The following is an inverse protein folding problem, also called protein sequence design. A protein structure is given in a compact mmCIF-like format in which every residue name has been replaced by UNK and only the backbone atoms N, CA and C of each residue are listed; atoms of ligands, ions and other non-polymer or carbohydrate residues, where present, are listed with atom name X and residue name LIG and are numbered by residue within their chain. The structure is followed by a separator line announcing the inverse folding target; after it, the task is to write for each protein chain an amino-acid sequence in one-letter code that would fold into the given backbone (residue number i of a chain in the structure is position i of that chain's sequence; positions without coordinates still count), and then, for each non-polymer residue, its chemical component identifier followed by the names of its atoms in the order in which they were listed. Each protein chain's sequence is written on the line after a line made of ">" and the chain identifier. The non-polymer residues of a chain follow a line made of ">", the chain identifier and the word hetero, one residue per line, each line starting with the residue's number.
data_IF_055454916082
#
_entry.id   IF_055454916082
#
_cell.length_a   1.000
_cell.length_b   1.000
_cell.length_c   1.000
_cell.angle_alpha   90.00
_cell.angle_beta   90.00
_cell.angle_gamma   90.00
#
_symmetry.space_group_name_H-M   'P 1'
#
loop_
_entity.id
_entity.type
_entity.pdbx_description
1 polymer ?
#
# COMPACT_ATOMS: atom_id res chain seq x y z
N UNK A 1 -3.60 -13.03 17.07
CA UNK A 1 -3.32 -12.29 16.22
C UNK A 1 -2.71 -12.29 14.87
N UNK A 2 -3.56 -11.98 13.17
CA UNK A 2 -2.78 -12.34 12.27
C UNK A 2 -2.37 -10.96 11.55
N UNK A 3 -1.24 -10.84 10.74
CA UNK A 3 -0.88 -9.79 9.74
C UNK A 3 -2.09 -9.88 8.60
N UNK A 4 -2.18 -8.85 7.90
CA UNK A 4 -2.88 -9.16 7.09
C UNK A 4 -2.03 -9.66 6.04
N UNK A 5 -2.57 -10.13 4.80
CA UNK A 5 -1.54 -10.22 3.51
C UNK A 5 -1.60 -8.64 2.59
N UNK A 6 -0.92 -8.79 1.63
CA UNK A 6 -0.68 -7.61 0.66
C UNK A 6 -2.38 -7.79 0.24
N UNK A 7 -2.41 -8.81 -0.31
CA UNK A 7 -3.62 -8.87 -1.06
C UNK A 7 -4.86 -8.88 -0.32
N UNK A 8 -5.39 -9.02 0.55
CA UNK A 8 -6.23 -8.79 1.86
C UNK A 8 -5.97 -7.13 2.01
N UNK A 9 -5.20 -6.73 2.36
CA UNK A 9 -5.51 -5.19 2.18
C UNK A 9 -5.98 -4.71 1.29
N UNK A 10 -5.61 -5.17 0.23
CA UNK A 10 -5.90 -4.73 -1.49
C UNK A 10 -7.30 -4.61 -1.37
N UNK A 11 -7.65 -5.52 -0.98
CA UNK A 11 -8.88 -6.51 -0.85
C UNK A 11 -10.50 -4.86 0.22
N UNK A 12 -9.21 -5.25 1.22
CA UNK A 12 -10.12 -3.98 2.06
C UNK A 12 -10.41 -2.24 1.62
N UNK A 13 -9.16 -1.87 0.67
CA UNK A 13 -9.37 -0.84 0.28
C UNK A 13 -10.34 -0.86 -0.59
N UNK A 14 -10.36 -1.57 -1.38
CA UNK A 14 -11.26 -2.00 -2.48
C UNK A 14 -13.17 -1.98 -2.13
N UNK A 15 -13.30 -2.47 -1.25
CA UNK A 15 -14.51 -2.89 -0.42
C UNK A 15 -14.92 -1.48 0.07
N UNK A 16 -13.68 -0.78 0.55
CA UNK A 16 -14.02 0.71 1.29
C UNK A 16 -14.48 1.60 0.81
N UNK A 17 -13.60 1.45 -1.10
CA UNK A 17 -14.04 2.94 -2.11
C UNK A 17 -15.47 2.20 -2.44
N UNK A 18 -15.99 1.05 -2.27
CA UNK A 18 -17.11 0.22 -2.67
C UNK A 18 -17.99 1.73 -2.19
N UNK A 19 -18.03 1.60 -0.70
CA UNK A 19 -18.68 2.19 0.38
C UNK A 19 -19.57 3.79 0.03
N UNK A 20 -20.71 3.60 -0.36
CA UNK A 20 -21.32 5.14 -0.88
C UNK A 20 -21.07 6.19 0.19
N UNK A 21 -20.45 5.77 1.74
CA UNK A 21 -20.71 6.55 2.84
C UNK A 21 -19.35 7.44 2.97
N UNK A 22 -18.32 6.93 2.01
CA UNK A 22 -16.88 7.21 2.54
C UNK A 22 -16.45 8.71 1.52
N UNK A 23 -16.01 9.76 2.27
CA UNK A 23 -16.04 10.80 2.11
C UNK A 23 -14.74 11.11 1.29
N UNK A 24 -14.97 11.78 -0.08
CA UNK A 24 -14.02 12.31 -1.27
C UNK A 24 -13.22 12.27 -0.93
N UNK A 25 -12.17 12.49 0.64
CA UNK A 25 -11.07 12.73 0.57
C UNK A 25 -10.23 11.42 1.19
N UNK A 26 -11.18 11.00 1.45
CA UNK A 26 -10.98 9.14 2.22
C UNK A 26 -10.96 8.47 1.16
N UNK A 27 -11.87 9.08 0.13
CA UNK A 27 -12.10 7.79 -1.15
C UNK A 27 -10.26 8.30 -2.12
N UNK A 28 -9.80 9.34 -2.46
CA UNK A 28 -8.63 9.40 -3.03
C UNK A 28 -7.38 8.82 -2.14
N UNK A 29 -7.77 9.00 -0.79
CA UNK A 29 -6.66 8.23 -0.23
C UNK A 29 -6.18 7.37 -0.49
N UNK A 30 -7.90 6.38 -0.40
CA UNK A 30 -7.52 4.87 -0.64
C UNK A 30 -7.15 5.00 -2.76
N UNK A 31 -7.82 5.74 -3.09
CA UNK A 31 -7.28 5.25 -4.71
C UNK A 31 -5.55 5.30 -4.59
N UNK A 32 -4.98 6.66 -4.26
CA UNK A 32 -3.80 6.60 -4.25
C UNK A 32 -2.86 5.34 -3.57
N UNK A 33 -3.72 4.73 -2.63
CA UNK A 33 -2.80 3.93 -1.69
C UNK A 33 -3.23 2.48 -1.87
N UNK A 34 -4.42 2.20 -2.67
CA UNK A 34 -4.81 0.94 -3.83
C UNK A 34 -3.45 0.99 -5.01
N UNK A 35 -3.26 2.08 -5.88
CA UNK A 35 -1.82 2.33 -6.78
C UNK A 35 -1.31 1.76 -6.16
N UNK A 36 -0.52 2.23 -5.01
CA UNK A 36 1.10 1.94 -4.40
C UNK A 36 1.13 0.90 -4.14
N UNK A 37 -0.39 0.01 -3.45
CA UNK A 37 -0.09 -1.31 -2.94
C UNK A 37 -0.33 -2.40 -4.43
N UNK A 38 -0.85 -2.13 -5.23
CA UNK A 38 -0.73 -2.73 -6.51
C UNK A 38 0.80 -2.59 -7.14
N UNK A 39 1.50 -1.37 -7.32
CA UNK A 39 2.61 -1.56 -7.63
C UNK A 39 3.16 -2.27 -7.10
N UNK A 40 3.53 -2.01 -5.53
CA UNK A 40 4.46 -2.83 -5.14
C UNK A 40 3.97 -4.43 -4.91
N UNK A 41 2.70 -4.49 -5.43
CA UNK A 41 2.77 -5.80 -5.61
C UNK A 41 3.08 -6.88 -6.83
N UNK A 42 2.87 -5.60 -7.98
CA UNK A 42 4.04 -5.54 -8.95
C UNK A 42 5.08 -5.98 -9.35
N UNK A 43 5.97 -5.40 -8.01
CA UNK A 43 7.36 -5.10 -8.14
C UNK A 43 7.91 -6.25 -7.15
N UNK A 44 7.06 -6.79 -6.49
CA UNK A 44 7.32 -8.17 -5.74
C UNK A 44 5.98 -9.07 -5.31
N UNK A 45 6.12 -9.61 -6.56
CA UNK A 45 5.49 -10.75 -7.00
C UNK A 45 5.64 -11.89 -6.08
N UNK A 46 6.40 -11.71 -5.61
CA UNK A 46 6.31 -13.16 -4.54
C UNK A 46 6.57 -12.98 -3.09
N UNK A 47 6.02 -11.98 -2.94
CA UNK A 47 5.43 -11.11 -1.56
C UNK A 47 4.25 -10.91 -1.44
N UNK A 48 3.47 -11.61 -0.25
CA UNK A 48 2.45 -11.68 -0.02
C UNK A 48 2.09 -10.50 1.23
N UNK A 49 3.38 -10.25 1.99
CA UNK A 49 3.07 -9.29 3.05
C UNK A 49 2.65 -7.79 3.02
N UNK A 50 2.09 -7.96 4.12
CA UNK A 50 1.13 -6.16 3.97
C UNK A 50 2.21 -5.14 4.25
N UNK A 51 2.73 -4.54 3.28
CA UNK A 51 3.73 -3.55 3.36
C UNK A 51 3.40 -1.71 4.37
N UNK A 52 4.35 -1.67 5.17
CA UNK A 52 4.46 -0.21 5.76
C UNK A 52 4.55 0.54 4.63
N UNK A 53 3.74 2.11 5.56
CA UNK A 53 3.86 3.26 4.72
C UNK A 53 5.46 3.25 4.40
N UNK A 54 6.76 3.10 5.19
CA UNK A 54 7.94 3.24 4.35
C UNK A 54 8.26 2.25 3.73
N UNK A 55 7.42 1.11 3.24
CA UNK A 55 7.82 0.26 2.63
C UNK A 55 7.16 0.43 1.33
N UNK A 56 5.76 1.07 1.11
CA UNK A 56 5.29 1.77 0.25
C UNK A 56 6.15 2.60 -0.47
N UNK A 57 6.16 3.72 0.51
CA UNK A 57 6.87 5.01 0.00
C UNK A 57 8.55 4.68 -0.75
N UNK A 58 9.14 3.71 -0.18
CA UNK A 58 10.46 3.63 -0.73
C UNK A 58 10.63 2.82 -1.56
N UNK A 59 9.63 2.33 -2.23
CA UNK A 59 9.39 1.71 -3.32
C UNK A 59 9.10 2.29 -4.35
N UNK A 60 8.50 3.60 -4.58
CA UNK A 60 8.02 4.69 -5.29
C UNK A 60 8.93 5.47 -5.06
N UNK A 61 10.18 5.61 -4.09
CA UNK A 61 11.16 7.00 -3.90
C UNK A 61 12.08 6.00 -3.21
N UNK A 62 13.02 5.38 -4.01
CA UNK A 62 14.18 4.77 -3.76
C UNK A 62 15.59 5.30 -3.34
N UNK A 63 15.10 6.55 -3.81
CA UNK A 63 16.29 7.64 -3.72
C UNK A 63 16.38 8.52 -2.89
N UNK A 64 15.36 8.05 -1.73
CA UNK A 64 14.70 9.45 -0.78
C UNK A 64 15.64 8.32 0.22
N UNK A 65 16.14 9.79 1.21
CA UNK A 65 17.44 9.80 2.43
C UNK A 65 16.51 8.42 3.77
N UNK A 66 15.66 8.26 3.42
CA UNK A 66 14.78 7.76 4.67
C UNK A 66 15.00 6.00 4.21
N UNK A 67 14.65 5.95 2.75
CA UNK A 67 14.76 4.35 2.61
C UNK A 67 16.61 4.02 2.59
N UNK A 68 17.66 4.99 2.45
CA UNK A 68 18.89 4.64 2.23
C UNK A 68 19.46 4.40 3.93
N UNK A 69 18.93 4.98 4.77
CA UNK A 69 18.95 4.74 6.04
C UNK A 69 18.75 3.43 6.40
N UNK A 70 17.21 2.56 5.95
CA UNK A 70 16.81 1.60 6.40
C UNK A 70 17.45 0.68 6.00
N UNK A 71 18.29 1.09 4.74
CA UNK A 71 18.34 -0.26 3.72
C UNK A 71 19.77 -0.90 4.36
N UNK A 72 20.02 -2.26 4.35
CA UNK A 72 21.60 -2.51 5.10
C UNK A 72 22.34 -2.68 3.86
#
# INVERSE_FOLDING_TARGET
>A
MTNKSLQQHINDDIDELNDSNVSSQRRRHLSDELNALEQYQANHPDEDHDPTSLELYCDSHPDALECRIYEE
#
